data_IF_505027978645
#
_entry.id   IF_505027978645
#
_cell.length_a   1.000
_cell.length_b   1.000
_cell.length_c   1.000
_cell.angle_alpha   90.00
_cell.angle_beta   90.00
_cell.angle_gamma   90.00
#
_symmetry.space_group_name_H-M   'P 1'
#
loop_
_entity.id
_entity.type
_entity.pdbx_description
1 polymer ?
#
# COMPACT_ATOMS: atom_id res chain seq x y z
N UNK A 1 -43.60 30.29 9.24
CA UNK A 1 -42.55 30.48 10.02
C UNK A 1 -42.18 29.11 10.85
N UNK A 2 -43.22 28.42 10.88
CA UNK A 2 -42.91 27.30 11.75
C UNK A 2 -42.11 26.41 11.09
N UNK A 3 -42.53 25.96 9.88
CA UNK A 3 -41.77 25.01 8.87
C UNK A 3 -40.33 25.13 8.88
N UNK A 4 -40.22 26.58 8.86
CA UNK A 4 -38.67 26.88 8.74
C UNK A 4 -37.61 26.34 9.81
N UNK A 5 -38.28 26.40 10.66
CA UNK A 5 -37.73 26.12 12.07
C UNK A 5 -37.95 25.00 12.43
N UNK A 6 -38.93 24.02 11.58
CA UNK A 6 -38.97 22.45 11.46
C UNK A 6 -37.91 21.99 10.99
N UNK A 7 -37.59 22.31 9.76
CA UNK A 7 -36.31 21.69 8.90
C UNK A 7 -35.27 22.05 9.18
N UNK A 8 -34.66 23.33 10.25
CA UNK A 8 -33.51 23.82 10.99
C UNK A 8 -33.30 22.67 11.84
N UNK A 9 -34.48 22.07 12.30
CA UNK A 9 -34.09 21.33 13.82
C UNK A 9 -34.16 19.62 13.07
N UNK A 10 -34.68 19.54 12.25
CA UNK A 10 -34.43 18.55 11.51
C UNK A 10 -32.87 18.27 10.84
N UNK A 11 -32.76 19.02 10.38
CA UNK A 11 -31.46 19.28 9.80
C UNK A 11 -30.76 18.97 10.98
N UNK A 12 -30.40 19.87 11.78
CA UNK A 12 -29.63 19.80 12.68
C UNK A 12 -29.23 18.26 13.44
N UNK A 13 -30.61 17.40 14.11
CA UNK A 13 -30.34 16.14 14.55
C UNK A 13 -30.03 15.12 13.00
N UNK A 14 -30.26 14.92 12.22
CA UNK A 14 -29.64 14.65 11.00
C UNK A 14 -27.77 14.55 11.26
N UNK A 15 -27.62 15.91 11.48
CA UNK A 15 -26.12 16.54 11.16
C UNK A 15 -25.56 15.98 12.47
N UNK A 16 -26.13 16.07 13.65
CA UNK A 16 -25.33 15.50 14.67
C UNK A 16 -25.68 13.58 14.41
N UNK A 17 -26.71 13.14 14.36
CA UNK A 17 -26.56 11.67 13.94
C UNK A 17 -25.26 11.02 13.06
N UNK A 18 -25.30 11.77 12.14
CA UNK A 18 -24.26 11.36 11.55
C UNK A 18 -22.75 11.63 12.31
N UNK A 19 -22.61 12.71 12.69
CA UNK A 19 -21.19 12.74 13.23
C UNK A 19 -20.95 12.30 14.77
N UNK A 20 -21.82 11.96 15.53
CA UNK A 20 -21.87 10.38 16.28
C UNK A 20 -21.45 9.06 15.95
N UNK A 21 -22.39 8.78 14.44
CA UNK A 21 -21.84 7.67 13.87
C UNK A 21 -20.46 7.80 12.96
N UNK A 22 -19.82 8.75 13.03
CA UNK A 22 -18.76 8.93 12.05
C UNK A 22 -17.61 8.64 13.73
N UNK A 23 -17.83 9.31 14.71
CA UNK A 23 -17.03 8.57 15.76
C UNK A 23 -15.57 9.63 15.66
N UNK A 24 -14.49 8.94 16.64
CA UNK A 24 -12.99 9.50 16.35
C UNK A 24 -12.07 9.68 15.03
N UNK A 25 -12.81 8.79 14.00
CA UNK A 25 -12.34 8.42 13.05
C UNK A 25 -12.29 9.61 11.83
N UNK A 26 -12.93 10.66 12.28
CA UNK A 26 -13.24 11.82 11.38
C UNK A 26 -12.67 12.23 11.38
N UNK A 27 -11.58 13.11 12.59
CA UNK A 27 -10.52 13.62 12.46
C UNK A 27 -9.24 13.57 11.42
N UNK A 28 -9.23 12.00 11.32
CA UNK A 28 -8.35 11.73 10.21
C UNK A 28 -8.53 11.96 8.41
N UNK A 29 -10.32 12.01 8.27
CA UNK A 29 -10.86 11.57 6.90
C UNK A 29 -10.80 13.18 6.62
N UNK A 30 -11.02 14.41 7.54
CA UNK A 30 -11.07 15.20 7.52
C UNK A 30 -9.27 15.97 7.17
N UNK A 31 -8.74 15.89 8.21
CA UNK A 31 -6.99 16.29 7.33
C UNK A 31 -6.59 15.85 6.20
N UNK A 32 -7.26 14.07 5.55
CA UNK A 32 -7.47 13.89 4.38
C UNK A 32 -8.02 14.96 2.96
N UNK A 33 -8.77 15.30 3.61
CA UNK A 33 -9.23 15.80 2.73
C UNK A 33 -8.91 17.65 3.07
N UNK A 34 -9.13 18.41 3.85
CA UNK A 34 -8.30 19.98 4.29
C UNK A 34 -6.75 19.89 3.19
N UNK A 35 -6.33 18.75 3.18
CA UNK A 35 -4.93 19.00 2.60
C UNK A 35 -4.96 19.06 0.92
N UNK A 36 -6.17 18.33 0.43
CA UNK A 36 -6.29 18.11 -1.08
C UNK A 36 -6.35 19.25 -1.20
N UNK A 37 -6.99 20.71 -0.83
CA UNK A 37 -7.47 21.66 -0.97
C UNK A 37 -6.58 23.19 -0.84
N UNK A 38 -5.64 22.93 -0.67
CA UNK A 38 -4.64 23.45 -0.32
C UNK A 38 -3.41 23.25 -1.43
N UNK A 39 -3.90 23.22 -2.69
CA UNK A 39 -3.23 23.63 -3.94
C UNK A 39 -2.86 25.02 -4.60
N UNK A 40 -1.90 25.92 -4.00
CA UNK A 40 -2.09 26.83 -4.54
C UNK A 40 -1.01 27.11 -5.43
N UNK A 41 -1.24 27.47 -6.99
CA UNK A 41 -0.12 27.22 -8.11
C UNK A 41 0.93 28.21 -7.73
N UNK A 42 2.38 27.50 -7.21
CA UNK A 42 3.63 28.46 -7.69
C UNK A 42 4.38 27.92 -8.68
N UNK A 43 4.37 28.04 -9.58
CA UNK A 43 5.76 28.02 -10.64
C UNK A 43 6.77 27.91 -10.05
N UNK A 44 7.07 27.17 -10.58
CA UNK A 44 8.40 25.80 -10.37
C UNK A 44 8.69 24.90 -11.41
N UNK A 45 9.33 25.76 -12.44
CA UNK A 45 9.77 24.96 -13.49
C UNK A 45 11.16 24.77 -13.30
N UNK A 46 11.63 24.51 -12.01
CA UNK A 46 13.01 24.06 -11.69
C UNK A 46 12.74 23.24 -10.60
N UNK A 47 12.17 22.44 -10.17
CA UNK A 47 12.76 21.33 -9.67
C UNK A 47 13.18 19.66 -9.75
N UNK A 48 14.25 19.04 -9.76
CA UNK A 48 14.32 17.92 -10.00
C UNK A 48 13.57 16.65 -9.40
N UNK A 49 13.42 16.23 -9.38
CA UNK A 49 12.21 14.89 -9.14
C UNK A 49 12.69 14.18 -7.97
N UNK A 50 12.74 15.45 -6.41
CA UNK A 50 13.21 14.06 -5.40
C UNK A 50 11.90 13.36 -5.39
N UNK A 51 12.16 11.87 -4.94
CA UNK A 51 11.27 11.12 -5.06
C UNK A 51 10.82 11.18 -3.03
N UNK A 52 9.95 11.93 -2.80
CA UNK A 52 9.21 11.84 -1.68
C UNK A 52 8.84 10.63 -0.97
N UNK A 53 10.10 10.48 -0.28
CA UNK A 53 10.15 9.34 1.06
C UNK A 53 8.95 9.43 2.14
N UNK A 54 7.98 9.28 2.04
CA UNK A 54 7.54 8.86 3.40
C UNK A 54 7.61 8.02 4.39
N UNK A 55 8.85 8.13 4.77
CA UNK A 55 9.60 7.08 5.83
C UNK A 55 8.70 7.53 6.51
N UNK A 56 8.34 6.02 7.16
CA UNK A 56 7.85 5.62 8.33
C UNK A 56 9.20 5.87 9.57
N UNK A 57 9.58 6.55 10.35
CA UNK A 57 10.65 6.79 11.08
C UNK A 57 10.27 5.50 12.26
N UNK A 58 11.51 3.98 11.80
CA UNK A 58 11.25 3.04 12.37
C UNK A 58 11.50 1.83 11.73
N UNK A 59 11.27 1.69 10.55
CA UNK A 59 11.27 0.31 9.78
C UNK A 59 12.76 0.06 9.34
N UNK A 60 12.91 -0.95 9.62
CA UNK A 60 14.42 -1.33 9.06
C UNK A 60 14.52 -0.88 7.24
N UNK A 61 15.74 -0.63 6.88
CA UNK A 61 15.84 -0.27 5.25
C UNK A 61 15.22 -1.22 4.73
N UNK A 62 15.92 -2.33 4.98
CA UNK A 62 15.58 -3.65 3.63
C UNK A 62 14.30 -4.40 4.42
N UNK A 63 13.84 -4.04 4.81
CA UNK A 63 11.93 -4.51 5.39
C UNK A 63 11.62 -3.07 4.23
N UNK A 64 12.12 -2.10 4.16
CA UNK A 64 11.09 -1.16 3.28
C UNK A 64 11.59 -1.11 1.96
N UNK A 65 12.65 -1.76 1.94
CA UNK A 65 12.74 -2.00 0.55
C UNK A 65 11.89 -3.25 -0.23
N UNK A 66 11.58 -4.20 0.78
CA UNK A 66 10.64 -5.32 0.39
C UNK A 66 9.29 -4.98 0.36
N UNK A 67 8.88 -4.19 1.01
CA UNK A 67 7.45 -3.10 1.00
C UNK A 67 7.72 -2.12 -0.39
N UNK A 68 8.24 -1.35 -1.33
CA UNK A 68 8.75 -0.73 -1.72
C UNK A 68 8.36 -1.42 -3.07
N UNK A 69 9.48 -3.09 -3.08
CA UNK A 69 9.03 -3.70 -4.45
C UNK A 69 7.79 -4.20 -4.12
N UNK A 70 6.91 -5.03 -3.35
CA UNK A 70 5.98 -5.19 -3.27
C UNK A 70 4.70 -4.40 -3.79
N UNK A 71 4.97 -3.05 -3.14
CA UNK A 71 4.16 -2.35 -3.92
C UNK A 71 4.03 -1.50 -5.56
N UNK A 72 5.56 -2.05 -5.88
CA UNK A 72 5.22 -1.59 -7.43
C UNK A 72 4.86 -3.37 -7.84
N UNK A 73 5.08 -4.13 -7.71
CA UNK A 73 4.76 -5.43 -8.36
C UNK A 73 2.75 -5.39 -8.43
N UNK A 74 2.82 -5.12 -6.96
CA UNK A 74 1.11 -5.19 -6.29
C UNK A 74 0.30 -3.84 -7.70
N UNK A 75 1.45 -2.90 -7.37
CA UNK A 75 0.37 -1.79 -8.37
C UNK A 75 0.19 -2.16 -10.05
N UNK A 76 1.50 -3.07 -10.94
CA UNK A 76 1.30 -3.34 -11.92
C UNK A 76 0.52 -4.70 -11.78
N UNK A 77 0.66 -5.79 -11.07
CA UNK A 77 -0.42 -6.41 -10.86
C UNK A 77 -2.20 -5.91 -11.12
N UNK A 78 -2.29 -5.11 -10.31
CA UNK A 78 -3.21 -3.93 -10.24
C UNK A 78 -4.21 -3.94 -12.00
N UNK A 79 -2.57 -3.02 -12.54
CA UNK A 79 -2.90 -2.32 -13.77
C UNK A 79 -3.53 -3.29 -14.62
N UNK A 80 -3.24 -4.95 -14.22
CA UNK A 80 -2.85 -5.88 -15.58
C UNK A 80 -4.50 -6.57 -14.85
N UNK A 81 -5.35 -6.49 -14.22
CA UNK A 81 -6.60 -7.05 -13.53
C UNK A 81 -6.25 -8.40 -12.37
N UNK A 82 -4.55 -7.99 -12.59
CA UNK A 82 -4.64 -9.48 -11.24
C UNK A 82 -4.90 -8.75 -9.97
N UNK A 83 -6.24 -8.57 -9.34
CA UNK A 83 -6.60 -7.44 -7.91
C UNK A 83 -6.49 -8.68 -7.25
N UNK A 84 -6.66 -10.04 -7.24
CA UNK A 84 -6.62 -11.32 -6.64
C UNK A 84 -5.18 -10.86 -5.39
N UNK A 85 -4.37 -11.59 -6.51
CA UNK A 85 -3.01 -11.08 -5.78
C UNK A 85 -2.22 -9.75 -5.78
N UNK A 86 -2.75 -9.29 -6.26
CA UNK A 86 -2.54 -7.52 -5.56
C UNK A 86 -3.14 -7.53 -4.76
N UNK A 87 -4.17 -7.79 -3.86
CA UNK A 87 -5.27 -8.00 -2.90
C UNK A 87 -3.82 -8.52 -1.84
N UNK A 88 -3.39 -10.31 -1.63
CA UNK A 88 -2.73 -10.97 -0.92
C UNK A 88 -1.52 -10.06 -0.89
N UNK A 89 -0.68 -10.13 -2.23
CA UNK A 89 0.21 -8.88 -1.39
C UNK A 89 0.23 -8.52 -0.72
N UNK A 90 -0.78 -7.19 -0.78
CA UNK A 90 -0.96 -5.93 0.42
C UNK A 90 -1.39 -6.51 1.45
N UNK A 91 -2.15 -7.46 1.98
CA UNK A 91 -1.91 -8.29 2.87
C UNK A 91 -0.62 -8.93 3.81
N UNK A 92 -0.09 -9.62 2.87
CA UNK A 92 1.01 -10.04 3.00
C UNK A 92 2.25 -8.54 3.37
N UNK A 93 2.40 -7.77 2.86
CA UNK A 93 2.90 -6.21 3.08
C UNK A 93 2.72 -5.76 4.47
N UNK A 94 1.42 -5.81 4.86
CA UNK A 94 0.59 -5.07 6.17
C UNK A 94 0.75 -6.05 7.31
N UNK A 95 1.27 -7.58 6.82
CA UNK A 95 1.47 -8.36 8.02
C UNK A 95 3.35 -7.98 8.43
N UNK A 96 3.85 -7.83 7.60
CA UNK A 96 5.63 -7.32 7.40
C UNK A 96 5.70 -6.15 8.67
N UNK A 97 4.52 -5.30 8.91
CA UNK A 97 4.57 -4.68 10.23
C UNK A 97 4.13 -4.64 10.88
N UNK A 98 3.60 -5.92 11.86
CA UNK A 98 3.19 -6.55 13.06
C UNK A 98 3.87 -7.88 13.18
N UNK A 99 4.09 -9.10 12.32
CA UNK A 99 4.42 -9.71 12.43
C UNK A 99 5.72 -10.52 11.22
N UNK A 100 7.12 -9.52 11.11
CA UNK A 100 7.86 -9.78 9.83
C UNK A 100 7.95 -11.00 9.26
N UNK A 101 8.61 -11.56 10.12
CA UNK A 101 8.85 -13.41 9.55
C UNK A 101 7.53 -13.99 9.04
N UNK A 102 6.46 -13.68 9.69
CA UNK A 102 4.77 -14.11 9.41
C UNK A 102 4.55 -13.45 7.67
N UNK A 103 4.72 -12.41 7.66
CA UNK A 103 4.79 -11.39 6.05
C UNK A 103 5.92 -11.69 5.05
N UNK A 104 7.13 -12.09 5.61
CA UNK A 104 8.19 -12.78 4.41
C UNK A 104 7.82 -14.30 4.18
N UNK A 105 7.34 -14.74 4.87
CA UNK A 105 6.86 -16.14 4.84
C UNK A 105 5.84 -15.94 3.66
N UNK A 106 4.33 -15.00 3.69
CA UNK A 106 3.48 -15.34 2.51
C UNK A 106 3.90 -14.62 1.47
N UNK A 107 5.32 -13.85 1.41
CA UNK A 107 5.42 -13.04 -0.01
C UNK A 107 6.41 -14.46 -0.89
N UNK A 108 7.13 -15.25 -0.16
CA UNK A 108 7.66 -15.97 -0.70
C UNK A 108 6.42 -16.58 -1.35
N UNK A 109 5.17 -17.60 -0.25
CA UNK A 109 4.36 -18.28 -1.34
C UNK A 109 3.30 -17.85 -2.55
N UNK A 110 3.40 -16.04 -2.39
CA UNK A 110 3.29 -15.69 -3.46
C UNK A 110 3.61 -15.60 -4.34
N UNK A 111 5.37 -15.24 -3.87
CA UNK A 111 6.09 -15.19 -5.52
C UNK A 111 6.35 -17.02 -6.26
N UNK A 112 6.04 -17.75 -5.28
CA UNK A 112 5.85 -18.96 -6.49
C UNK A 112 4.69 -19.41 -7.20
N UNK A 113 3.38 -18.54 -6.53
CA UNK A 113 2.32 -18.60 -7.26
C UNK A 113 2.43 -17.80 -8.61
N UNK A 114 3.05 -16.71 -8.29
CA UNK A 114 3.59 -15.77 -9.11
C UNK A 114 3.97 -16.49 -10.45
N UNK A 115 5.21 -16.96 -10.01
CA UNK A 115 6.00 -18.06 -11.19
C UNK A 115 5.37 -18.54 -11.95
N UNK A 116 4.21 -19.54 -11.37
CA UNK A 116 2.94 -20.55 -12.01
C UNK A 116 2.01 -19.31 -13.31
N UNK A 117 2.16 -17.95 -13.12
CA UNK A 117 1.36 -17.21 -13.70
C UNK A 117 1.82 -17.22 -14.87
N UNK A 118 1.49 -17.29 -16.52
CA UNK A 118 1.48 -16.94 -17.98
C UNK A 118 0.84 -15.87 -17.99
N UNK A 119 1.28 -15.10 -18.96
CA UNK A 119 0.99 -13.88 -19.49
C UNK A 119 1.17 -13.87 -20.93
N UNK A 120 0.26 -13.79 -21.99
CA UNK A 120 0.11 -13.66 -23.40
C UNK A 120 1.19 -13.09 -23.88
N UNK A 121 1.30 -11.56 -23.47
CA UNK A 121 2.17 -10.42 -23.66
C UNK A 121 3.57 -10.92 -23.47
N UNK A 122 4.75 -11.01 -24.43
CA UNK A 122 5.85 -11.61 -24.21
C UNK A 122 6.47 -10.27 -23.02
N UNK A 123 6.26 -8.85 -23.70
CA UNK A 123 6.79 -7.82 -22.93
C UNK A 123 6.00 -7.48 -21.42
N UNK A 124 4.84 -7.51 -21.23
CA UNK A 124 4.43 -8.02 -20.17
C UNK A 124 5.07 -9.18 -19.07
N UNK A 125 5.24 -10.09 -19.72
CA UNK A 125 5.96 -11.47 -19.32
C UNK A 125 7.23 -11.09 -18.67
N UNK A 126 8.00 -10.23 -19.39
CA UNK A 126 9.41 -9.88 -19.06
C UNK A 126 9.18 -8.75 -17.81
N UNK A 127 8.43 -7.98 -17.60
CA UNK A 127 8.19 -6.63 -16.98
C UNK A 127 7.59 -7.78 -15.43
N UNK A 128 7.01 -8.50 -15.64
CA UNK A 128 6.39 -9.60 -14.72
C UNK A 128 7.73 -10.28 -13.99
N UNK A 129 8.29 -10.61 -14.87
CA UNK A 129 9.85 -11.20 -14.03
C UNK A 129 11.00 -10.37 -13.81
N UNK A 130 10.95 -9.18 -14.34
CA UNK A 130 11.78 -8.55 -13.26
C UNK A 130 11.09 -8.02 -11.85
N UNK A 131 9.94 -8.00 -11.81
CA UNK A 131 9.20 -6.74 -10.77
C UNK A 131 9.34 -7.99 -9.82
N UNK A 132 8.99 -9.39 -10.20
CA UNK A 132 9.54 -10.38 -9.03
C UNK A 132 10.41 -11.12 -8.89
N UNK A 133 11.77 -10.46 -9.29
CA UNK A 133 12.84 -10.61 -9.03
C UNK A 133 13.50 -9.96 -8.35
N UNK A 134 13.06 -8.72 -8.34
CA UNK A 134 13.14 -7.70 -7.65
C UNK A 134 12.89 -7.38 -6.22
N UNK A 135 11.15 -7.85 -5.97
CA UNK A 135 10.68 -8.93 -4.85
C UNK A 135 11.46 -9.54 -4.19
N UNK A 136 11.64 -10.67 -4.91
CA UNK A 136 12.49 -11.88 -4.14
C UNK A 136 13.78 -11.58 -3.65
N UNK A 137 14.68 -10.59 -4.88
CA UNK A 137 15.97 -10.44 -4.08
C UNK A 137 15.73 -9.66 -2.79
N UNK A 138 14.60 -8.70 -2.85
CA UNK A 138 14.61 -7.87 -1.64
C UNK A 138 14.16 -8.50 -0.04
N UNK A 139 13.25 -9.82 -0.43
CA UNK A 139 12.81 -10.84 0.50
C UNK A 139 13.86 -11.73 1.43
N UNK A 140 14.44 -12.55 0.12
CA UNK A 140 16.20 -13.06 0.52
C UNK A 140 16.93 -12.10 1.02
N UNK A 141 17.34 -11.28 0.64
CA UNK A 141 18.18 -10.26 1.84
C UNK A 141 17.30 -10.13 3.26
N UNK A 142 16.57 -10.30 3.27
CA UNK A 142 16.02 -9.67 4.29
C UNK A 142 15.79 -11.17 5.44
N UNK A 143 15.67 -11.89 4.55
CA UNK A 143 15.32 -13.71 5.27
C UNK A 143 17.28 -13.64 6.16
N UNK A 144 17.75 -13.51 5.28
CA UNK A 144 19.14 -13.80 5.43
C UNK A 144 19.70 -12.96 7.03
N UNK A 145 19.59 -11.40 7.04
CA UNK A 145 19.40 -10.84 7.95
C UNK A 145 18.68 -11.23 9.30
N UNK A 146 17.41 -11.94 9.00
CA UNK A 146 16.48 -12.37 10.39
C UNK A 146 17.01 -14.05 10.73
N UNK A 147 18.20 -14.20 9.93
CA UNK A 147 18.56 -15.69 10.60
C UNK A 147 17.27 -16.89 10.29
N UNK A 148 16.34 -16.31 9.41
CA UNK A 148 15.38 -17.20 9.23
C UNK A 148 15.43 -18.38 8.05
N UNK A 149 16.52 -18.77 8.20
CA UNK A 149 16.73 -19.65 6.80
C UNK A 149 16.44 -20.76 7.34
N UNK A 150 16.28 -21.80 6.45
CA UNK A 150 16.71 -22.95 5.90
C UNK A 150 17.10 -23.07 4.08
N UNK A 151 17.73 -22.11 4.10
CA UNK A 151 18.41 -21.61 2.78
C UNK A 151 19.96 -22.12 2.45
N UNK A 152 20.16 -23.02 3.20
CA UNK A 152 21.15 -23.88 2.47
C UNK A 152 20.08 -24.64 2.08
N UNK A 153 20.50 -24.96 0.82
CA UNK A 153 20.13 -26.53 0.25
C UNK A 153 21.96 -26.99 -0.16
N UNK A 154 22.35 -28.63 0.21
CA UNK A 154 23.34 -28.79 -0.12
C UNK A 154 23.99 -28.95 -1.55
#
# INVERSE_FOLDING_TARGET
MLDVLVGLVAGLLILAGVLVMLGPNAKSLFRRFVSLRRRRPSLAVFQPSRPRELASPGLNPKTQRVLVAASRLGNWLRARNQEELARELRTAAGRITSDEPAGLYAMQTLLRRLRLLSIDDRGAQERLKALSNELREAVQDRFEQLELLPFRRP
#
